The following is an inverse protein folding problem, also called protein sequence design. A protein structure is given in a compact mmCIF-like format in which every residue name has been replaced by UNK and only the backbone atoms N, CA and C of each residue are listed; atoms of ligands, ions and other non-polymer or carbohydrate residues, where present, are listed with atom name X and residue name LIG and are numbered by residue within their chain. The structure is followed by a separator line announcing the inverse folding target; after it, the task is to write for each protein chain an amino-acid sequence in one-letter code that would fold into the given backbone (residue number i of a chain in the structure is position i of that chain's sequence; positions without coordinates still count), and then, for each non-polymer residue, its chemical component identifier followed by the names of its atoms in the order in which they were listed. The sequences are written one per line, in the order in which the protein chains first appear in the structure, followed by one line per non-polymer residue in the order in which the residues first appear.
data_IF_846675331583
#
_entry.id   IF_846675331583
#
_cell.length_a   1.000
_cell.length_b   1.000
_cell.length_c   1.000
_cell.angle_alpha   90.00
_cell.angle_beta   90.00
_cell.angle_gamma   90.00
#
_symmetry.space_group_name_H-M   'P 1'
#
loop_
_entity.id
_entity.type
_entity.pdbx_description
1 polymer ?
#
# COMPACT_ATOMS: atom_id res chain seq x y z
N UNK A 1 4.84 20.08 -1.69
CA UNK A 1 6.18 19.16 -0.47
C UNK A 1 7.36 19.60 -0.56
N UNK A 2 7.92 20.13 0.45
CA UNK A 2 9.22 20.35 0.87
C UNK A 2 10.01 19.23 1.56
N UNK A 3 11.52 19.07 1.03
CA UNK A 3 12.51 18.01 1.58
C UNK A 3 13.13 19.23 2.15
N UNK A 4 13.28 19.19 3.41
CA UNK A 4 13.82 19.53 4.68
C UNK A 4 15.30 18.56 5.00
N UNK A 5 16.35 19.54 5.21
CA UNK A 5 17.48 18.86 5.91
C UNK A 5 17.41 18.80 7.65
N UNK A 6 16.78 17.74 7.91
CA UNK A 6 17.05 17.63 8.93
C UNK A 6 17.88 18.46 10.38
N UNK A 7 18.94 18.83 10.44
CA UNK A 7 19.86 19.15 11.02
C UNK A 7 20.06 20.92 10.83
N UNK A 8 19.85 20.99 9.38
CA UNK A 8 20.09 22.49 9.32
C UNK A 8 18.51 23.35 9.00
N UNK A 9 17.50 22.46 8.67
CA UNK A 9 16.70 23.15 8.45
C UNK A 9 16.34 24.12 7.26
N UNK A 10 17.66 23.18 6.16
CA UNK A 10 17.73 23.94 4.90
C UNK A 10 16.56 23.17 4.07
N UNK A 11 15.86 24.00 2.99
CA UNK A 11 15.05 23.37 2.09
C UNK A 11 15.91 22.80 1.41
N UNK A 12 15.98 21.59 0.94
CA UNK A 12 16.99 20.90 -0.23
C UNK A 12 16.35 21.10 -1.80
N UNK A 13 14.81 20.63 -1.71
CA UNK A 13 14.07 20.51 -2.72
C UNK A 13 12.23 20.50 -2.47
N UNK A 14 11.48 21.13 -3.57
CA UNK A 14 10.09 21.56 -3.58
C UNK A 14 10.51 22.91 -3.55
N UNK A 15 9.31 23.19 -4.30
CA UNK A 15 8.84 24.77 -4.35
C UNK A 15 7.78 25.69 -3.40
N UNK A 16 7.44 26.65 -3.17
CA UNK A 16 6.85 27.71 -2.14
C UNK A 16 5.31 27.72 -3.06
N UNK A 17 5.31 26.80 -4.57
CA UNK A 17 4.09 27.58 -5.18
C UNK A 17 3.17 25.92 -4.81
N UNK A 18 1.45 26.37 -4.37
CA UNK A 18 1.04 25.12 -4.36
C UNK A 18 1.05 24.33 -5.71
N UNK A 19 1.38 23.36 -6.12
CA UNK A 19 0.77 22.28 -7.06
C UNK A 19 -0.42 21.67 -7.06
N UNK A 20 -1.15 21.45 -7.96
CA UNK A 20 -2.02 20.30 -7.31
C UNK A 20 -1.72 18.99 -7.91
N UNK A 21 -2.38 18.23 -7.07
CA UNK A 21 -1.50 16.93 -6.66
C UNK A 21 -2.58 15.93 -6.91
N UNK A 22 -2.30 14.80 -7.16
CA UNK A 22 -3.22 13.59 -7.50
C UNK A 22 -2.31 12.26 -7.66
N UNK A 23 -3.06 10.91 -7.40
CA UNK A 23 -2.23 10.03 -7.40
C UNK A 23 -3.18 8.64 -7.57
N UNK A 24 -2.50 8.05 -7.91
CA UNK A 24 -2.86 6.90 -8.78
C UNK A 24 -2.70 5.49 -7.92
N UNK A 25 -3.97 4.97 -7.16
CA UNK A 25 -3.69 3.73 -6.44
C UNK A 25 -4.23 2.46 -7.10
N UNK A 26 -3.18 1.30 -7.41
CA UNK A 26 -3.64 -0.04 -8.03
C UNK A 26 -3.56 -0.60 -7.14
N UNK A 27 -4.72 -1.34 -6.61
CA UNK A 27 -5.38 -2.77 -5.89
C UNK A 27 -5.30 -3.79 -6.94
N UNK A 28 -5.09 -4.81 -6.44
CA UNK A 28 -4.92 -6.24 -7.38
C UNK A 28 -6.04 -7.30 -6.42
N UNK A 29 -6.54 -7.93 -6.91
CA UNK A 29 -7.95 -9.31 -6.41
C UNK A 29 -7.45 -10.70 -7.38
N UNK A 30 -7.61 -11.68 -6.86
CA UNK A 30 -7.74 -12.79 -7.64
C UNK A 30 -8.82 -12.82 -8.46
N UNK A 31 -9.16 -13.04 -9.59
CA UNK A 31 -10.74 -13.07 -9.89
C UNK A 31 -11.63 -13.95 -9.61
N UNK A 32 -10.86 -15.15 -9.07
CA UNK A 32 -11.71 -16.02 -8.23
C UNK A 32 -12.70 -15.25 -6.94
N UNK A 33 -12.00 -14.41 -6.33
CA UNK A 33 -12.37 -13.75 -4.88
C UNK A 33 -13.63 -12.97 -5.56
N UNK A 34 -14.82 -13.64 -5.30
CA UNK A 34 -16.17 -13.45 -5.44
C UNK A 34 -16.95 -12.38 -4.13
N UNK A 35 -17.55 -11.11 -3.88
CA UNK A 35 -17.86 -10.50 -3.01
C UNK A 35 -17.34 -9.43 -3.01
N UNK A 36 -17.84 -8.81 -1.37
CA UNK A 36 -17.16 -7.54 -1.13
C UNK A 36 -16.02 -7.70 -0.39
N UNK A 37 -15.40 -6.36 -0.21
CA UNK A 37 -14.36 -6.39 0.79
C UNK A 37 -14.25 -6.57 2.15
N UNK A 38 -13.24 -7.31 2.66
CA UNK A 38 -13.43 -7.24 4.05
C UNK A 38 -12.90 -6.33 4.82
N UNK A 39 -12.67 -5.83 5.72
CA UNK A 39 -12.21 -4.94 6.76
C UNK A 39 -11.14 -6.13 7.65
N UNK A 40 -11.56 -7.36 7.91
CA UNK A 40 -11.49 -8.44 8.94
C UNK A 40 -9.40 -7.77 9.35
N UNK A 41 -9.40 -7.90 10.60
CA UNK A 41 -8.26 -7.80 11.13
C UNK A 41 -7.54 -9.42 11.70
N UNK A 42 -7.79 -10.36 10.71
CA UNK A 42 -7.54 -11.97 11.51
C UNK A 42 -7.04 -11.88 9.85
N UNK A 43 -6.35 -12.96 10.06
CA UNK A 43 -4.97 -14.08 8.67
C UNK A 43 -6.32 -14.48 8.75
N UNK A 44 -6.92 -14.47 6.62
CA UNK A 44 -8.06 -15.11 6.10
C UNK A 44 -7.51 -16.92 6.12
N UNK A 45 -6.49 -17.52 6.50
CA UNK A 45 -6.28 -18.78 6.27
C UNK A 45 -5.93 -19.73 8.11
N UNK A 46 -5.69 -18.56 8.88
CA UNK A 46 -5.67 -19.68 9.95
C UNK A 46 -6.46 -18.70 11.39
N UNK A 47 -7.21 -17.44 11.14
CA UNK A 47 -7.76 -16.93 12.34
C UNK A 47 -6.96 -16.19 12.97
N UNK A 48 -5.90 -16.32 13.39
CA UNK A 48 -4.85 -15.59 14.07
C UNK A 48 -5.18 -13.67 13.62
N UNK A 49 -4.87 -12.55 14.57
CA UNK A 49 -4.66 -11.53 14.52
C UNK A 49 -3.53 -11.34 12.91
N UNK A 50 -4.23 -10.09 12.30
CA UNK A 50 -3.33 -10.01 10.75
C UNK A 50 -2.14 -9.61 11.88
N UNK A 51 -0.93 -10.05 11.40
CA UNK A 51 0.30 -9.73 11.50
C UNK A 51 1.08 -10.12 9.78
N UNK A 52 1.75 -9.41 9.30
CA UNK A 52 2.21 -9.75 8.84
C UNK A 52 3.95 -9.39 8.48
N UNK A 53 4.64 -9.77 7.88
CA UNK A 53 6.22 -9.87 7.78
C UNK A 53 6.28 -8.71 6.73
N UNK A 54 7.65 -9.10 6.42
CA UNK A 54 8.30 -8.14 5.18
C UNK A 54 7.90 -8.30 4.18
N UNK A 55 8.14 -9.89 4.25
CA UNK A 55 7.60 -10.60 3.15
C UNK A 55 6.59 -10.50 2.31
N UNK A 56 5.58 -10.12 3.10
CA UNK A 56 4.40 -9.96 3.08
C UNK A 56 3.49 -11.58 3.48
N UNK A 57 3.82 -12.24 4.04
CA UNK A 57 3.42 -13.72 4.56
C UNK A 57 2.65 -13.62 6.00
N UNK A 58 1.99 -14.32 6.81
CA UNK A 58 0.97 -14.46 7.90
C UNK A 58 2.35 -14.67 8.98
N UNK A 59 2.63 -14.25 10.20
CA UNK A 59 3.73 -13.91 11.33
C UNK A 59 3.37 -15.42 11.70
N UNK A 60 1.95 -15.69 11.65
CA UNK A 60 1.47 -17.26 12.58
C UNK A 60 1.23 -18.46 11.75
N UNK A 61 1.03 -17.85 10.54
CA UNK A 61 0.75 -19.81 9.77
C UNK A 61 1.86 -19.94 8.38
N UNK A 62 2.36 -18.13 8.31
CA UNK A 62 3.20 -18.55 6.74
C UNK A 62 2.95 -18.16 5.64
N UNK A 63 0.98 -18.46 5.54
CA UNK A 63 0.89 -17.93 4.01
C UNK A 63 0.87 -16.79 3.15
N UNK A 64 1.41 -16.82 2.69
CA UNK A 64 1.08 -15.37 1.81
C UNK A 64 0.15 -14.95 1.86
N UNK A 65 0.12 -13.45 2.46
CA UNK A 65 -1.61 -12.71 2.51
C UNK A 65 -1.66 -11.34 1.36
N UNK A 66 -0.63 -10.95 1.01
CA UNK A 66 0.01 -9.80 -0.26
C UNK A 66 -0.52 -10.40 -1.46
N UNK A 67 -1.33 -11.87 -1.73
CA UNK A 67 -0.90 -12.26 -3.29
C UNK A 67 -2.26 -11.97 -4.13
N UNK A 68 -2.91 -11.77 -2.87
CA UNK A 68 -4.31 -11.15 -3.62
C UNK A 68 -5.57 -12.14 -3.61
N UNK A 69 -4.99 -12.98 -3.08
CA UNK A 69 -6.09 -14.59 -3.21
C UNK A 69 -7.46 -14.19 -2.06
N UNK A 70 -6.80 -13.24 -1.04
CA UNK A 70 -7.91 -13.66 0.39
C UNK A 70 -8.86 -11.88 -0.13
N UNK A 71 -7.99 -10.97 -0.36
CA UNK A 71 -8.88 -9.83 -0.66
C UNK A 71 -7.77 -8.89 -1.50
N UNK A 72 -8.68 -7.23 -1.98
CA UNK A 72 -7.52 -6.41 -2.32
C UNK A 72 -6.30 -6.09 -1.69
N UNK A 73 -5.49 -5.95 -2.44
CA UNK A 73 -4.02 -5.70 -1.81
C UNK A 73 -3.89 -4.43 -2.60
N UNK A 74 -2.98 -3.14 -1.82
CA UNK A 74 -2.47 -2.27 -2.78
C UNK A 74 -1.13 -2.68 -3.07
N UNK A 75 -0.85 -2.58 -5.10
CA UNK A 75 0.26 -3.13 -5.65
C UNK A 75 1.39 -1.70 -5.49
N UNK A 76 0.55 -0.58 -5.82
CA UNK A 76 1.58 0.71 -6.99
C UNK A 76 0.61 1.55 -6.22
N UNK A 77 1.14 2.68 -5.77
CA UNK A 77 1.11 4.22 -5.89
C UNK A 77 1.86 4.87 -6.53
N UNK A 78 1.19 5.77 -7.71
CA UNK A 78 1.88 6.66 -8.88
C UNK A 78 1.11 7.63 -7.99
N UNK A 79 2.69 8.82 -8.86
CA UNK A 79 1.99 10.08 -8.55
C UNK A 79 1.58 10.39 -10.17
N UNK A 80 1.06 11.48 -10.24
CA UNK A 80 0.41 12.07 -11.43
C UNK A 80 1.47 11.48 -12.94
N UNK A 81 2.69 12.83 -12.24
CA UNK A 81 4.01 13.29 -13.47
C UNK A 81 4.60 11.62 -13.46
N UNK A 82 4.81 10.69 -12.77
CA UNK A 82 4.74 8.99 -13.07
C UNK A 82 4.34 8.23 -13.65
N UNK A 83 2.61 8.43 -14.04
CA UNK A 83 1.44 7.64 -14.27
C UNK A 83 1.40 7.37 -15.56
N UNK A 84 1.94 6.11 -16.44
CA UNK A 84 1.88 5.92 -17.59
C UNK A 84 0.51 4.90 -18.21
N UNK A 85 -0.93 4.92 -17.71
CA UNK A 85 -1.81 4.42 -18.27
C UNK A 85 -1.05 2.87 -18.10
#
# INVERSE_FOLDING_TARGET
DQTVHIESGAIVAGGETPREYSEYWTLIRSSTRAGEASDKKSCPNCAAPLAVNMTGNCSHCGVKVTGGEFDWVLSKIEQDESYAG
#
